data_IF_720127713097
#
_entry.id   IF_720127713097
#
_cell.length_a   1.000
_cell.length_b   1.000
_cell.length_c   1.000
_cell.angle_alpha   90.00
_cell.angle_beta   90.00
_cell.angle_gamma   90.00
#
_symmetry.space_group_name_H-M   'P 1'
#
loop_
_entity.id
_entity.type
_entity.pdbx_description
1 polymer ?
#
# COMPACT_ATOMS: atom_id res chain seq x y z
N UNK A 1 2.64 13.47 2.41
CA UNK A 1 3.09 13.33 2.78
C UNK A 1 2.65 11.93 2.76
N UNK A 2 2.55 10.71 2.49
CA UNK A 2 2.46 9.05 2.00
C UNK A 2 1.72 8.53 3.19
N UNK A 3 0.72 8.50 3.12
CA UNK A 3 0.24 7.82 4.40
C UNK A 3 0.29 5.85 4.42
N UNK A 4 0.73 5.95 3.31
CA UNK A 4 0.28 4.25 2.83
C UNK A 4 1.75 3.39 3.76
N UNK A 5 2.90 4.17 4.13
CA UNK A 5 4.39 3.10 4.75
C UNK A 5 3.51 2.67 6.38
N UNK A 6 2.57 4.14 6.37
CA UNK A 6 1.99 3.67 8.05
C UNK A 6 0.62 2.71 8.17
N UNK A 7 -0.17 2.74 6.99
CA UNK A 7 -1.25 1.64 6.82
C UNK A 7 -0.38 0.27 7.05
N UNK A 8 0.71 0.15 6.12
CA UNK A 8 1.15 -0.81 6.02
C UNK A 8 2.24 -1.55 6.74
N UNK A 9 2.71 -0.30 7.77
CA UNK A 9 3.23 -1.12 8.81
C UNK A 9 2.14 -1.62 10.21
N UNK A 10 0.99 -1.07 10.14
CA UNK A 10 -0.26 -1.16 10.92
C UNK A 10 -0.32 -2.77 10.61
N UNK A 11 -0.68 -2.55 9.78
CA UNK A 11 -1.10 -4.23 8.81
C UNK A 11 -0.32 -5.41 9.59
N UNK A 12 1.09 -5.30 9.08
CA UNK A 12 2.42 -5.71 9.44
C UNK A 12 2.05 -6.57 10.74
N UNK A 13 1.78 -5.24 11.78
CA UNK A 13 2.38 -5.71 13.72
C UNK A 13 0.72 -6.50 13.63
N UNK A 14 -0.62 -5.60 12.85
CA UNK A 14 -1.60 -6.37 13.49
C UNK A 14 -2.00 -7.66 13.05
N UNK A 15 -1.31 -8.33 12.11
CA UNK A 15 -0.90 -9.62 12.10
C UNK A 15 0.22 -10.60 12.25
N UNK A 16 1.06 -9.57 13.58
CA UNK A 16 2.11 -10.39 13.88
C UNK A 16 3.31 -10.90 13.32
N UNK A 17 3.30 -10.56 12.17
CA UNK A 17 4.29 -10.17 11.21
C UNK A 17 6.23 -9.49 11.24
N UNK A 18 6.89 -10.08 11.35
CA UNK A 18 8.45 -9.55 10.87
C UNK A 18 8.48 -8.82 9.48
N UNK A 19 9.15 -8.01 9.48
CA UNK A 19 9.75 -7.65 8.07
C UNK A 19 10.32 -8.71 7.20
N UNK A 20 10.98 -9.74 7.80
CA UNK A 20 11.55 -11.03 7.45
C UNK A 20 10.18 -11.80 6.60
N UNK A 21 9.32 -11.87 7.56
CA UNK A 21 8.49 -13.23 7.41
C UNK A 21 7.43 -12.04 5.93
N UNK A 22 7.01 -11.04 6.17
CA UNK A 22 6.90 -10.44 4.90
C UNK A 22 7.54 -10.46 3.66
N UNK A 23 8.49 -10.00 3.80
CA UNK A 23 9.73 -10.15 2.90
C UNK A 23 9.48 -11.73 2.31
N UNK A 24 9.68 -12.65 2.49
CA UNK A 24 9.41 -13.79 2.16
C UNK A 24 8.16 -14.08 1.45
N UNK A 25 7.03 -13.68 2.32
CA UNK A 25 5.84 -13.77 1.46
C UNK A 25 5.27 -12.94 0.49
N UNK A 26 6.67 -11.92 0.01
CA UNK A 26 5.82 -10.86 -0.85
C UNK A 26 7.38 -11.00 -2.10
N UNK A 27 8.24 -11.60 -1.72
CA UNK A 27 9.51 -11.40 -2.17
C UNK A 27 9.95 -10.07 -2.41
N UNK A 28 9.43 -9.08 -1.26
CA UNK A 28 10.07 -8.03 -1.46
C UNK A 28 11.36 -8.12 -0.75
N UNK A 29 12.72 -7.21 -0.65
CA UNK A 29 13.70 -6.83 0.36
C UNK A 29 13.40 -6.69 1.56
N UNK A 30 14.10 -6.90 2.52
CA UNK A 30 13.24 -6.46 4.13
C UNK A 30 13.99 -4.66 3.60
N UNK A 31 15.21 -4.69 3.22
CA UNK A 31 15.19 -2.88 3.24
C UNK A 31 14.22 -2.23 2.24
N UNK A 32 13.55 -2.50 1.08
CA UNK A 32 12.72 -2.26 0.51
C UNK A 32 11.50 -2.03 1.58
N UNK A 33 10.91 -3.04 1.57
CA UNK A 33 9.78 -2.60 3.03
C UNK A 33 9.77 -1.56 4.09
N UNK A 34 10.97 -2.08 4.63
CA UNK A 34 11.47 -0.57 5.82
C UNK A 34 11.46 0.37 4.98
N UNK A 35 11.81 0.68 4.36
CA UNK A 35 11.89 1.99 4.00
C UNK A 35 10.61 2.29 3.15
N UNK A 36 9.93 1.63 2.44
CA UNK A 36 8.31 1.92 2.73
C UNK A 36 7.60 1.78 3.69
N UNK A 37 7.99 1.30 4.65
CA UNK A 37 6.88 1.21 5.99
C UNK A 37 7.25 2.97 6.93
N UNK A 38 8.46 3.47 6.67
CA UNK A 38 9.38 4.73 6.94
C UNK A 38 9.11 5.57 6.42
N UNK A 39 8.43 5.73 5.37
CA UNK A 39 8.20 6.66 3.84
C UNK A 39 9.43 7.60 3.53
N UNK A 40 10.07 5.92 2.99
CA UNK A 40 11.29 6.88 2.55
C UNK A 40 11.09 6.74 0.74
N UNK A 41 10.37 5.85 0.45
CA UNK A 41 9.80 5.79 -1.18
C UNK A 41 8.49 6.60 -1.47
N UNK A 42 9.26 7.60 -2.54
CA UNK A 42 8.27 8.41 -2.94
C UNK A 42 7.16 7.68 -3.76
N UNK A 43 7.66 7.05 -4.82
CA UNK A 43 6.34 6.25 -5.81
C UNK A 43 6.73 4.44 -5.07
N UNK A 44 6.24 3.96 -4.64
CA UNK A 44 5.89 2.41 -4.45
C UNK A 44 5.15 1.53 -5.52
N UNK A 45 6.13 0.76 -5.86
CA UNK A 45 5.60 0.08 -7.17
C UNK A 45 4.37 -0.55 -7.33
N UNK A 46 3.65 -0.48 -8.18
CA UNK A 46 1.90 -1.08 -8.15
C UNK A 46 2.33 -2.55 -8.05
N UNK A 47 3.66 -3.14 -8.67
CA UNK A 47 3.67 -5.08 -8.44
C UNK A 47 3.65 -4.91 -6.79
N UNK A 48 4.55 -4.10 -6.18
CA UNK A 48 5.19 -4.35 -4.69
C UNK A 48 3.63 -4.16 -3.87
N UNK A 49 2.83 -2.63 -4.18
CA UNK A 49 1.48 -2.65 -3.35
C UNK A 49 0.38 -3.82 -3.70
N UNK A 50 0.72 -4.74 -4.73
CA UNK A 50 -0.54 -5.61 -5.21
C UNK A 50 -0.33 -6.63 -4.77
N UNK A 51 0.94 -7.38 -4.50
CA UNK A 51 1.51 -8.43 -3.75
C UNK A 51 1.35 -7.69 -2.09
N UNK A 52 1.27 -6.67 -1.47
CA UNK A 52 1.09 -6.39 -0.15
C UNK A 52 -0.52 -6.23 0.00
N UNK A 53 -1.06 -6.20 -1.02
CA UNK A 53 -2.59 -6.15 -0.68
C UNK A 53 -3.00 -7.68 -0.72
N UNK A 54 -2.36 -8.45 -1.32
CA UNK A 54 -2.65 -9.89 -1.58
C UNK A 54 -2.76 -10.93 -0.11
N UNK A 55 -1.19 -10.46 0.44
CA UNK A 55 -1.11 -10.41 1.73
C UNK A 55 -2.11 -9.81 2.89
N UNK A 56 -2.14 -9.07 3.01
CA UNK A 56 -2.74 -8.02 4.02
C UNK A 56 -4.04 -8.16 3.74
N UNK A 57 -5.08 -8.56 2.79
CA UNK A 57 -6.21 -8.81 2.12
C UNK A 57 -6.55 -7.05 1.90
N UNK A 58 -6.23 -6.78 1.74
CA UNK A 58 -6.73 -5.07 1.47
C UNK A 58 -6.78 -4.83 -0.23
N UNK A 59 -7.86 -4.19 -0.44
CA UNK A 59 -8.20 -3.72 -1.86
C UNK A 59 -6.92 -2.80 -2.49
N UNK A 60 -6.49 -3.36 -3.46
CA UNK A 60 -5.25 -2.37 -4.35
C UNK A 60 -5.84 -1.24 -4.59
N UNK A 61 -7.45 -1.26 -5.32
CA UNK A 61 -7.53 0.38 -5.20
C UNK A 61 -7.27 0.94 -4.07
N UNK A 62 -7.60 0.51 -2.85
CA UNK A 62 -7.52 1.59 -1.72
C UNK A 62 -6.13 2.08 -1.42
N UNK A 63 -5.15 0.95 -1.55
CA UNK A 63 -3.81 1.17 -1.19
C UNK A 63 -3.29 2.04 -2.69
N UNK A 64 -4.02 2.07 -3.62
CA UNK A 64 -3.56 3.01 -5.10
C UNK A 64 -4.13 4.62 -4.16
N UNK A 65 -5.11 4.40 -3.70
CA UNK A 65 -5.38 5.72 -2.89
C UNK A 65 -5.00 6.54 -2.10
N UNK A 66 -4.12 5.72 -1.29
CA UNK A 66 -3.00 6.08 -0.09
C UNK A 66 -1.93 6.58 -0.67
N UNK A 67 -1.27 5.66 -1.76
CA UNK A 67 -0.29 5.88 -2.65
C UNK A 67 -0.06 7.52 -2.97
N UNK A 68 -1.14 8.34 -3.54
CA UNK A 68 -1.77 8.82 -4.28
C UNK A 68 -2.02 10.30 -3.06
N UNK A 69 -2.45 10.02 -1.91
CA UNK A 69 -2.83 10.82 -1.14
C UNK A 69 -3.10 12.54 -1.15
N UNK A 70 -2.40 13.17 -1.70
CA UNK A 70 -2.33 14.35 -2.76
C UNK A 70 -3.12 13.98 -3.85
N UNK A 71 -3.57 13.12 -4.22
CA UNK A 71 -4.22 13.09 -5.86
C UNK A 71 -5.46 13.44 -5.30
N UNK A 72 -6.25 14.51 -6.16
CA UNK A 72 -7.04 15.16 -6.47
C UNK A 72 -8.54 13.93 -5.98
N UNK A 73 -9.32 14.34 -4.74
CA UNK A 73 -10.42 13.26 -4.87
C UNK A 73 -11.61 13.15 -5.36
N UNK A 74 -11.72 14.23 -6.17
CA UNK A 74 -12.94 14.53 -7.09
C UNK A 74 -12.84 13.77 -8.29
N UNK A 75 -11.66 13.40 -8.57
CA UNK A 75 -10.97 12.37 -9.71
C UNK A 75 -11.89 11.06 -9.64
N UNK A 76 -11.45 10.39 -8.45
CA UNK A 76 -12.03 9.54 -7.75
C UNK A 76 -13.56 9.43 -7.64
N UNK A 77 -13.73 10.05 -7.26
CA UNK A 77 -14.95 10.24 -7.18
C UNK A 77 -16.00 10.23 -8.73
N UNK A 78 -15.91 11.26 -9.67
CA UNK A 78 -15.76 11.17 -10.53
C UNK A 78 -16.30 10.18 -11.78
N UNK A 79 -15.05 9.09 -11.30
CA UNK A 79 -14.54 7.57 -11.69
C UNK A 79 -15.51 6.81 -11.35
N UNK A 80 -16.07 6.73 -9.90
CA UNK A 80 -16.68 6.10 -9.42
C UNK A 80 -18.73 6.41 -10.16
N UNK A 81 -18.53 7.76 -10.13
CA UNK A 81 -19.74 7.70 -10.57
C UNK A 81 -20.24 7.38 -11.50
N UNK A 82 -19.15 7.22 -12.65
CA UNK A 82 -19.56 7.06 -14.03
C UNK A 82 -19.71 5.42 -14.20
N UNK A 83 -18.93 4.79 -13.20
CA UNK A 83 -18.97 3.30 -13.07
C UNK A 83 -20.41 2.76 -12.28
N UNK A 84 -20.75 3.66 -11.76
CA UNK A 84 -22.12 3.45 -11.40
C UNK A 84 -23.27 3.56 -12.19
N UNK A 85 -22.98 4.05 -13.59
CA UNK A 85 -23.96 4.21 -14.25
C UNK A 85 -24.08 2.86 -15.71
#
# INVERSE_FOLDING_TARGET
MNKIGKRLKQERLKNNLTLETLSNMTNISISTLSNIENDKVENISGVFLYRLSKVFNIDYDYLLRLRWDIFPTFLFERKSSIGNK
#
